data_IF_512894470864
#
_entry.id   IF_512894470864
#
_cell.length_a   1.000
_cell.length_b   1.000
_cell.length_c   1.000
_cell.angle_alpha   90.00
_cell.angle_beta   90.00
_cell.angle_gamma   90.00
#
_symmetry.space_group_name_H-M   'P 1'
#
loop_
_entity.id
_entity.type
_entity.pdbx_description
1 polymer ?
#
# COMPACT_ATOMS: atom_id res chain seq x y z
N UNK A 1 3.30 -17.86 -18.34
CA UNK A 1 2.90 -17.19 -17.17
C UNK A 1 3.64 -15.56 -17.05
N UNK A 2 2.47 -14.91 -17.35
CA UNK A 2 3.39 -13.65 -16.80
C UNK A 2 3.45 -13.65 -15.37
N UNK A 3 4.73 -12.87 -15.42
CA UNK A 3 4.94 -12.33 -14.04
C UNK A 3 3.95 -11.06 -13.68
N UNK A 4 2.78 -11.43 -12.86
CA UNK A 4 1.90 -9.97 -12.85
C UNK A 4 2.94 -8.91 -12.14
N UNK A 5 2.46 -8.02 -13.39
CA UNK A 5 3.85 -6.47 -13.31
C UNK A 5 2.71 -5.81 -11.38
N UNK A 6 3.80 -5.54 -11.03
CA UNK A 6 3.40 -4.84 -9.45
C UNK A 6 4.38 -4.31 -9.71
N UNK A 7 4.58 -3.12 -8.29
CA UNK A 7 5.16 -2.30 -7.76
C UNK A 7 5.45 -2.78 -6.27
N UNK A 8 6.26 -2.70 -5.59
CA UNK A 8 6.79 -2.81 -4.61
C UNK A 8 6.36 -1.26 -4.07
N UNK A 9 5.72 -1.34 -2.97
CA UNK A 9 4.89 -0.03 -2.11
C UNK A 9 5.45 0.45 -0.99
N UNK A 10 6.35 0.43 -0.11
CA UNK A 10 6.46 0.43 1.28
C UNK A 10 6.11 -1.38 1.88
N UNK A 11 7.44 -1.92 1.20
CA UNK A 11 7.42 -3.72 1.54
C UNK A 11 6.12 -4.48 1.31
N UNK A 12 5.17 -3.47 0.63
CA UNK A 12 4.09 -4.50 -0.26
C UNK A 12 4.15 -4.53 -1.63
N UNK A 13 3.69 -5.55 -2.16
CA UNK A 13 3.81 -5.74 -3.75
C UNK A 13 2.41 -5.08 -4.61
N UNK A 14 1.98 -4.14 -4.96
CA UNK A 14 0.87 -3.94 -5.24
C UNK A 14 0.37 -4.10 -7.07
N UNK A 15 0.04 -4.24 -7.55
CA UNK A 15 -0.46 -4.61 -8.60
C UNK A 15 -0.65 -3.07 -9.60
N UNK A 16 -0.10 -3.43 -10.58
CA UNK A 16 0.17 -1.87 -11.39
C UNK A 16 -1.33 -0.80 -11.59
N UNK A 17 -2.41 -1.51 -11.67
CA UNK A 17 -3.85 -1.16 -11.98
C UNK A 17 -4.27 -0.52 -10.89
N UNK A 18 -4.11 -1.39 -9.57
CA UNK A 18 -4.19 -0.92 -8.49
C UNK A 18 -4.03 0.22 -7.58
N UNK A 19 -2.41 0.44 -7.93
CA UNK A 19 -1.65 1.48 -7.89
C UNK A 19 -2.11 2.76 -8.90
N UNK A 20 -2.39 2.82 -9.92
CA UNK A 20 -3.11 3.63 -10.49
C UNK A 20 -4.32 4.25 -9.83
N UNK A 21 -5.16 3.02 -9.67
CA UNK A 21 -6.37 3.47 -9.13
C UNK A 21 -6.09 4.00 -7.98
N UNK A 22 -5.45 3.72 -6.90
CA UNK A 22 -5.16 4.37 -5.47
C UNK A 22 -4.38 6.05 -5.88
N UNK A 23 -3.76 6.05 -6.75
CA UNK A 23 -3.14 7.24 -7.22
C UNK A 23 -4.17 8.32 -8.11
N UNK A 24 -5.43 8.04 -8.66
CA UNK A 24 -6.16 8.75 -9.28
C UNK A 24 -7.08 8.80 -8.73
N UNK A 25 -7.64 7.91 -7.80
CA UNK A 25 -9.13 8.20 -7.07
C UNK A 25 -9.56 9.55 -6.62
N UNK A 26 -10.73 10.20 -6.67
CA UNK A 26 -11.30 11.30 -6.13
C UNK A 26 -11.47 11.11 -5.00
N UNK A 27 -11.38 11.89 -4.21
CA UNK A 27 -11.64 12.08 -2.33
C UNK A 27 -13.54 12.53 -3.24
N UNK A 28 -13.71 12.42 -3.94
CA UNK A 28 -15.89 12.20 -3.89
C UNK A 28 -16.11 10.89 -4.34
N UNK A 29 -15.06 9.83 -5.09
CA UNK A 29 -15.35 8.86 -5.07
C UNK A 29 -16.65 7.58 -3.94
N UNK A 30 -17.10 6.86 -4.30
CA UNK A 30 -17.70 6.22 -3.12
C UNK A 30 -16.24 5.19 -2.76
N UNK A 31 -15.72 4.90 -3.65
CA UNK A 31 -14.50 3.46 -3.63
C UNK A 31 -13.49 4.40 -2.56
N UNK A 32 -13.37 6.18 -2.34
CA UNK A 32 -12.64 6.77 -1.77
C UNK A 32 -12.15 5.86 -0.65
N UNK A 33 -13.18 5.76 0.36
CA UNK A 33 -12.35 5.14 2.06
C UNK A 33 -11.73 3.83 1.56
N UNK A 34 -12.62 3.03 0.81
CA UNK A 34 -11.91 2.02 0.88
C UNK A 34 -10.24 1.61 0.37
N UNK A 35 -9.89 2.68 -0.74
CA UNK A 35 -8.65 2.38 -1.12
C UNK A 35 -7.85 3.66 0.23
N UNK A 36 -8.26 4.38 0.67
CA UNK A 36 -7.79 4.88 1.94
C UNK A 36 -7.11 3.75 3.13
N UNK A 37 -8.36 3.06 3.19
CA UNK A 37 -8.18 1.84 4.66
C UNK A 37 -7.49 0.99 3.89
N UNK A 38 -7.13 0.83 2.67
CA UNK A 38 -5.66 -0.06 2.00
C UNK A 38 -4.52 0.34 2.23
N UNK A 39 -4.36 1.84 2.20
CA UNK A 39 -3.20 2.26 2.47
C UNK A 39 -2.61 3.09 3.97
N UNK A 40 -3.74 3.07 4.45
CA UNK A 40 -3.46 3.04 5.86
C UNK A 40 -2.98 1.41 6.50
N UNK A 41 -3.38 0.38 5.78
CA UNK A 41 -2.69 -1.24 6.53
C UNK A 41 -1.40 -0.42 5.86
N UNK A 42 -1.16 -0.71 4.80
CA UNK A 42 0.63 -0.62 3.81
C UNK A 42 1.32 -0.04 4.73
N UNK A 43 0.87 1.81 5.14
CA UNK A 43 1.60 2.21 6.08
C UNK A 43 2.13 1.95 7.43
N UNK A 44 0.72 1.32 8.13
CA UNK A 44 1.22 0.62 9.81
C UNK A 44 1.69 -0.49 9.57
N UNK A 45 1.55 -1.63 8.62
CA UNK A 45 2.50 -2.30 8.35
C UNK A 45 4.13 -2.33 8.43
N UNK A 46 4.47 -1.04 7.12
CA UNK A 46 5.89 -0.89 6.57
C UNK A 46 6.50 -0.07 8.17
N UNK A 47 5.59 0.88 8.95
CA UNK A 47 5.86 1.25 10.40
C UNK A 47 6.05 0.13 11.37
N UNK A 48 5.88 -1.11 11.75
CA UNK A 48 5.59 -2.16 12.01
C UNK A 48 6.77 -2.54 12.24
N UNK A 49 7.25 -2.89 11.03
CA UNK A 49 8.25 -3.60 10.19
C UNK A 49 10.21 -2.97 10.67
N UNK A 50 9.61 -1.62 10.57
CA UNK A 50 10.52 -0.55 11.00
C UNK A 50 11.17 -0.41 12.21
N UNK A 51 9.69 -0.28 12.54
CA UNK A 51 9.89 -0.25 14.60
C UNK A 51 10.39 -1.75 15.15
N UNK A 52 10.04 -2.51 14.71
CA UNK A 52 11.01 -3.98 15.45
C UNK A 52 11.85 -4.05 15.30
N UNK A 53 12.81 -3.30 13.65
CA UNK A 53 14.46 -3.65 13.87
C UNK A 53 15.22 -2.61 14.90
N UNK A 54 14.58 -1.99 16.03
CA UNK A 54 15.59 -1.83 17.15
C UNK A 54 15.11 -1.66 18.31
N UNK A 55 14.81 -2.78 19.00
CA UNK A 55 14.74 -3.31 20.32
C UNK A 55 16.28 -3.15 20.57
N UNK A 56 16.62 -1.91 20.78
CA UNK A 56 18.57 -1.99 21.21
C UNK A 56 19.05 -3.38 21.91
N UNK A 57 19.94 -3.82 21.78
CA UNK A 57 20.60 -4.72 21.99
C UNK A 57 21.21 -4.50 23.24
#
# INVERSE_FOLDING_TARGET
MEKEKGIELLGAKVCNDCFNQIATISVLSENYDYYKEKVKRIVKNYIYEKTILDPVK
#
